data_IF_336007101763
#
_entry.id   IF_336007101763
#
_cell.length_a   1.000
_cell.length_b   1.000
_cell.length_c   1.000
_cell.angle_alpha   90.00
_cell.angle_beta   90.00
_cell.angle_gamma   90.00
#
_symmetry.space_group_name_H-M   'P 1'
#
loop_
_entity.id
_entity.type
_entity.pdbx_description
1 polymer ?
#
# COMPACT_ATOMS: atom_id res chain seq x y z
N UNK A 1 -12.79 -11.21 -3.30
CA UNK A 1 -11.77 -11.48 -3.76
C UNK A 1 -12.08 -13.35 -4.27
N UNK A 2 -11.79 -13.92 -4.92
CA UNK A 2 -12.09 -15.17 -5.60
C UNK A 2 -11.97 -16.11 -4.31
N UNK A 3 -12.18 -17.42 -4.44
CA UNK A 3 -12.00 -18.37 -3.80
C UNK A 3 -10.57 -19.04 -3.32
N UNK A 4 -9.93 -19.04 -2.19
CA UNK A 4 -8.58 -19.38 -2.22
C UNK A 4 -7.44 -18.61 -2.61
N UNK A 5 -7.78 -16.77 -2.51
CA UNK A 5 -7.07 -16.27 -2.61
C UNK A 5 -6.64 -15.54 -1.27
N UNK A 6 -5.23 -14.84 -1.02
CA UNK A 6 -4.73 -14.68 0.19
C UNK A 6 -5.27 -12.80 0.22
N UNK A 7 -5.62 -12.41 1.14
CA UNK A 7 -5.63 -11.00 1.43
C UNK A 7 -4.48 -10.81 2.58
N UNK A 8 -3.53 -9.52 2.04
CA UNK A 8 -2.48 -9.46 3.19
C UNK A 8 -3.09 -7.82 3.15
N UNK A 9 -2.94 -7.06 4.68
CA UNK A 9 -3.31 -5.90 5.59
C UNK A 9 -2.16 -5.17 6.15
N UNK A 10 -1.97 -4.20 5.35
CA UNK A 10 -0.54 -3.66 5.90
C UNK A 10 -1.04 -2.26 6.60
N UNK A 11 -0.07 -1.93 7.62
CA UNK A 11 -0.29 -0.09 8.21
C UNK A 11 0.95 0.30 8.83
N UNK A 12 1.37 0.99 9.37
CA UNK A 12 2.51 1.24 10.42
C UNK A 12 1.62 0.80 12.01
N UNK A 13 0.40 1.19 11.85
CA UNK A 13 -0.05 1.33 13.18
C UNK A 13 -0.54 -0.35 13.36
N UNK A 14 -0.07 -0.27 15.20
CA UNK A 14 0.15 -1.70 15.35
C UNK A 14 -1.39 -2.76 15.64
N UNK A 15 -2.57 -1.56 15.18
CA UNK A 15 -3.97 -2.43 15.16
C UNK A 15 -4.15 -2.93 14.17
N UNK A 16 -3.62 -3.21 12.76
CA UNK A 16 -3.67 -3.93 12.03
C UNK A 16 -3.99 -5.29 11.91
N UNK A 17 -3.02 -6.28 12.60
CA UNK A 17 -4.01 -7.71 12.97
C UNK A 17 -5.16 -7.50 13.58
N UNK A 18 -5.59 -6.90 14.19
CA UNK A 18 -7.05 -6.87 14.72
C UNK A 18 -7.61 -6.55 13.52
N UNK A 19 -7.60 -5.46 12.86
CA UNK A 19 -8.59 -5.32 11.30
C UNK A 19 -8.64 -7.13 10.56
N UNK A 20 -7.18 -7.40 10.27
CA UNK A 20 -7.52 -8.70 9.65
C UNK A 20 -8.08 -9.90 10.19
N UNK A 21 -7.92 -9.79 11.61
CA UNK A 21 -9.00 -10.48 12.47
C UNK A 21 -10.51 -10.83 12.22
N UNK A 22 -10.83 -9.06 12.43
CA UNK A 22 -12.17 -9.11 12.02
C UNK A 22 -12.35 -9.31 10.51
N UNK A 23 -12.05 -8.95 9.56
CA UNK A 23 -12.19 -9.59 8.12
C UNK A 23 -11.99 -10.83 8.13
N UNK A 24 -11.07 -11.61 8.59
CA UNK A 24 -11.75 -13.23 8.45
C UNK A 24 -12.58 -13.72 9.59
N UNK A 25 -13.69 -12.97 10.06
CA UNK A 25 -14.52 -13.64 10.52
C UNK A 25 -15.55 -13.68 9.49
N UNK A 26 -15.82 -13.38 7.81
CA UNK A 26 -16.25 -12.65 6.87
C UNK A 26 -16.33 -14.60 6.21
N UNK A 27 -17.54 -15.02 6.18
CA UNK A 27 -17.61 -16.15 5.71
C UNK A 27 -17.26 -16.97 4.33
N UNK A 28 -16.02 -16.58 4.24
CA UNK A 28 -15.06 -16.68 2.85
C UNK A 28 -13.91 -17.39 2.60
N UNK A 29 -13.47 -18.10 1.71
CA UNK A 29 -12.61 -18.77 1.48
C UNK A 29 -11.19 -18.11 1.96
N UNK A 30 -11.29 -17.02 1.36
CA UNK A 30 -10.23 -15.89 1.62
C UNK A 30 -9.32 -15.99 3.02
N UNK A 31 -8.02 -15.98 2.60
CA UNK A 31 -7.00 -16.12 4.02
C UNK A 31 -7.11 -14.48 4.12
N UNK A 32 -6.96 -14.22 5.18
CA UNK A 32 -6.66 -12.77 5.94
C UNK A 32 -5.59 -12.45 6.29
N UNK A 33 -4.86 -11.91 6.36
CA UNK A 33 -3.31 -11.76 7.50
C UNK A 33 -3.31 -10.42 7.39
N UNK A 34 -2.77 -9.57 8.78
CA UNK A 34 -2.35 -8.22 9.23
C UNK A 34 -1.41 -8.43 9.36
N UNK A 35 -0.31 -7.44 8.91
CA UNK A 35 0.96 -7.15 9.27
C UNK A 35 0.87 -5.19 9.75
N UNK A 36 2.12 -4.87 10.62
CA UNK A 36 2.23 -3.81 10.86
C UNK A 36 3.62 -3.30 11.38
N UNK A 37 4.00 -2.42 11.39
CA UNK A 37 5.39 -1.42 11.54
C UNK A 37 6.06 -1.23 10.27
N UNK A 38 7.12 -0.81 10.69
CA UNK A 38 7.21 0.04 9.88
C UNK A 38 7.99 -0.64 8.06
N UNK A 39 8.43 -2.03 8.08
CA UNK A 39 8.66 -2.60 6.96
C UNK A 39 7.03 -3.40 6.49
N UNK A 40 6.70 -2.81 5.42
CA UNK A 40 6.01 -3.59 4.29
C UNK A 40 6.01 -4.91 3.43
N UNK A 41 7.55 -5.13 3.46
CA UNK A 41 7.90 -6.03 2.58
C UNK A 41 7.47 -7.28 3.06
N UNK A 42 6.85 -8.07 4.56
CA UNK A 42 6.23 -9.14 4.64
C UNK A 42 4.84 -9.44 3.53
N UNK A 43 4.45 -8.06 3.84
CA UNK A 43 2.94 -8.19 3.76
C UNK A 43 2.90 -8.16 1.90
N UNK A 44 4.21 -7.71 1.24
CA UNK A 44 3.79 -7.81 -0.18
C UNK A 44 4.55 -9.17 -0.81
N UNK A 45 5.07 -10.17 -0.36
CA UNK A 45 5.63 -11.50 -0.93
C UNK A 45 4.48 -12.31 -1.79
N UNK A 46 4.81 -12.14 -2.52
CA UNK A 46 4.08 -13.12 -4.20
C UNK A 46 2.99 -11.92 -3.95
N UNK A 47 2.50 -10.80 -3.84
CA UNK A 47 1.28 -10.14 -4.11
C UNK A 47 1.11 -9.65 -5.54
N UNK A 48 -0.11 -10.49 -6.27
CA UNK A 48 -0.13 -10.02 -7.78
C UNK A 48 -0.76 -8.67 -8.06
N UNK A 49 -1.58 -8.36 -7.12
CA UNK A 49 -2.22 -7.16 -7.02
C UNK A 49 -1.82 -5.95 -5.46
N UNK A 50 -1.79 -5.09 -5.43
CA UNK A 50 -1.28 -3.99 -4.51
C UNK A 50 -1.75 -2.92 -4.50
N UNK A 51 -2.57 -2.82 -3.32
CA UNK A 51 -3.63 -1.08 -3.42
C UNK A 51 -3.06 -0.60 -2.38
N UNK A 52 -2.58 0.61 -2.76
CA UNK A 52 -2.22 1.55 -1.83
C UNK A 52 -2.90 2.51 -1.44
N UNK A 53 -3.92 2.83 -0.63
CA UNK A 53 -4.69 3.55 -0.27
C UNK A 53 -4.05 4.39 1.36
N UNK A 54 -2.99 3.97 1.84
CA UNK A 54 -1.83 5.32 2.46
C UNK A 54 -2.04 6.33 2.42
N UNK A 55 -2.01 7.33 3.07
CA UNK A 55 -1.76 8.57 2.88
C UNK A 55 -2.36 9.17 4.08
N UNK A 56 -2.28 10.64 3.91
CA UNK A 56 -2.60 11.60 5.17
C UNK A 56 -4.27 11.96 4.71
N UNK A 57 -5.09 12.10 5.54
CA UNK A 57 -6.30 13.06 4.99
C UNK A 57 -6.11 14.04 5.36
N UNK A 58 -6.38 15.24 4.20
CA UNK A 58 -6.38 16.72 4.56
C UNK A 58 -6.67 16.90 6.09
N UNK A 59 -6.06 17.90 6.79
CA UNK A 59 -6.39 18.43 8.07
C UNK A 59 -6.82 20.10 7.93
N UNK A 60 -7.65 20.57 8.60
CA UNK A 60 -7.66 22.11 8.90
C UNK A 60 -6.44 22.41 8.93
N UNK A 61 -5.74 23.68 8.71
CA UNK A 61 -4.85 24.50 8.89
C UNK A 61 -3.36 23.74 8.17
N UNK A 62 -3.99 22.47 7.52
CA UNK A 62 -2.47 21.72 6.31
C UNK A 62 -2.94 22.32 4.93
N UNK A 63 -1.76 23.04 4.35
CA UNK A 63 -1.08 23.57 3.26
C UNK A 63 -1.23 22.23 2.46
N UNK A 64 -1.08 22.75 1.37
CA UNK A 64 -1.68 21.90 0.16
C UNK A 64 -0.46 21.43 -0.40
N UNK A 65 0.67 22.13 -0.14
CA UNK A 65 2.28 21.50 -0.30
C UNK A 65 2.63 20.49 1.06
N UNK A 66 2.19 20.54 1.92
CA UNK A 66 2.13 19.72 2.95
C UNK A 66 1.83 18.12 2.63
N UNK A 67 0.46 18.37 2.52
CA UNK A 67 -0.97 16.84 2.28
C UNK A 67 0.30 16.79 0.95
N UNK A 68 0.80 17.14 -0.06
CA UNK A 68 1.48 16.61 -1.21
C UNK A 68 3.11 16.01 -0.48
N UNK A 69 4.07 16.73 0.15
CA UNK A 69 5.37 16.42 0.59
C UNK A 69 5.13 14.89 1.54
N UNK A 70 3.56 14.81 2.41
CA UNK A 70 3.72 13.82 2.87
C UNK A 70 3.73 12.41 2.41
N UNK A 71 2.69 12.46 1.69
CA UNK A 71 1.94 11.59 0.46
C UNK A 71 3.10 11.16 0.10
N UNK A 72 3.83 11.93 -0.93
CA UNK A 72 4.79 11.63 -1.87
C UNK A 72 5.51 10.91 -1.45
N UNK A 73 6.05 10.80 0.43
CA UNK A 73 7.14 10.22 1.03
C UNK A 73 6.63 8.79 1.19
N UNK A 74 5.15 8.82 1.30
CA UNK A 74 4.67 7.86 1.82
C UNK A 74 4.42 6.69 0.71
N UNK A 75 3.91 6.93 -0.63
CA UNK A 75 4.27 6.68 -1.91
C UNK A 75 5.56 5.93 -2.52
N UNK A 76 6.60 6.84 -2.49
CA UNK A 76 7.49 6.68 -2.27
C UNK A 76 8.37 5.89 -2.05
N UNK A 77 8.42 5.61 -0.56
CA UNK A 77 8.63 4.38 0.01
C UNK A 77 8.17 2.84 -0.05
N UNK A 78 6.61 3.10 -0.20
CA UNK A 78 5.78 1.84 -0.37
C UNK A 78 6.37 1.23 -1.84
N UNK A 79 6.25 1.93 -2.95
CA UNK A 79 6.58 1.72 -4.53
C UNK A 79 7.87 1.09 -4.25
N UNK A 80 8.77 1.83 -3.88
CA UNK A 80 10.23 1.21 -3.45
C UNK A 80 9.98 -0.09 -2.91
N UNK A 81 9.49 -0.53 -1.95
CA UNK A 81 9.31 -1.64 -1.41
C UNK A 81 8.21 -2.74 -2.19
N UNK A 82 7.57 -2.43 -3.54
CA UNK A 82 6.93 -3.28 -4.36
C UNK A 82 7.68 -3.66 -5.66
N UNK A 83 8.65 -2.67 -5.72
CA UNK A 83 9.55 -3.23 -7.00
C UNK A 83 10.79 -3.91 -6.22
N UNK A 84 10.55 -4.07 -4.90
CA UNK A 84 12.12 -5.23 -4.59
C UNK A 84 11.33 -6.03 -4.08
N UNK A 85 10.50 -6.42 -3.84
CA UNK A 85 9.59 -7.22 -3.27
C UNK A 85 8.72 -8.17 -3.91
N UNK A 86 7.69 -7.73 -4.72
CA UNK A 86 6.97 -7.80 -5.69
C UNK A 86 6.72 -7.20 -7.12
N UNK A 87 7.78 -7.03 -7.56
CA UNK A 87 8.07 -6.39 -8.77
C UNK A 87 7.15 -6.56 -10.53
N UNK A 88 6.27 -7.94 -10.02
CA UNK A 88 5.36 -7.97 -11.49
C UNK A 88 3.95 -8.00 -10.74
N UNK A 89 3.55 -7.11 -9.40
CA UNK A 89 2.30 -6.83 -9.17
C UNK A 89 1.72 -5.74 -9.86
N UNK A 90 0.63 -5.60 -10.46
CA UNK A 90 -0.47 -4.31 -10.59
C UNK A 90 -1.11 -3.32 -9.45
N UNK A 91 -0.09 -1.91 -9.62
CA UNK A 91 -0.02 -1.34 -8.49
C UNK A 91 -1.19 -0.53 -8.92
N UNK A 92 -1.90 -0.83 -7.98
CA UNK A 92 -3.48 0.58 -7.92
C UNK A 92 -3.28 1.52 -6.63
N UNK A 93 -2.81 2.56 -6.91
CA UNK A 93 -2.41 4.07 -6.13
C UNK A 93 -4.02 5.13 -6.29
N UNK A 94 -4.49 4.85 -4.97
CA UNK A 94 -5.75 5.72 -4.12
C UNK A 94 -5.35 7.06 -3.90
N UNK A 95 -4.24 6.97 -3.19
CA UNK A 95 -3.43 8.05 -2.69
C UNK A 95 -3.40 9.45 -3.12
N UNK A 96 -4.12 10.87 -2.80
CA UNK A 96 -4.03 11.63 -3.40
C UNK A 96 -2.62 12.50 -3.02
N UNK A 97 -2.59 13.41 -3.81
CA UNK A 97 -2.64 13.95 -5.04
C UNK A 97 -2.84 12.66 -6.04
N UNK A 98 -3.46 12.00 -7.19
CA UNK A 98 -3.32 11.11 -8.02
C UNK A 98 -2.76 11.01 -9.20
N UNK A 99 -3.16 12.47 -9.71
CA UNK A 99 -2.24 13.03 -11.30
C UNK A 99 -0.63 13.30 -10.28
N UNK A 100 -0.36 13.19 -9.23
CA UNK A 100 1.62 13.38 -9.09
C UNK A 100 1.86 11.73 -7.95
N UNK A 101 1.34 11.49 -7.03
CA UNK A 101 1.59 10.16 -6.50
C UNK A 101 1.81 9.11 -8.09
N UNK A 102 1.11 8.95 -8.83
CA UNK A 102 1.24 7.88 -10.47
C UNK A 102 2.69 8.24 -10.51
N UNK A 103 2.87 9.79 -11.27
CA UNK A 103 3.94 10.57 -11.59
C UNK A 103 5.27 9.64 -10.87
N UNK A 104 5.11 9.82 -9.71
CA UNK A 104 6.32 9.53 -8.52
C UNK A 104 6.88 8.11 -8.60
N UNK A 105 5.46 7.08 -8.62
CA UNK A 105 5.79 5.68 -8.42
C UNK A 105 6.44 5.37 -9.90
N UNK A 106 6.13 6.01 -11.19
CA UNK A 106 5.76 5.59 -12.75
C UNK A 106 7.80 5.77 -12.50
N UNK A 107 8.31 6.69 -12.02
CA UNK A 107 9.50 7.43 -11.89
C UNK A 107 10.67 5.99 -11.12
N UNK A 108 9.89 5.71 -9.83
CA UNK A 108 10.88 5.17 -9.15
C UNK A 108 10.55 3.57 -9.50
N UNK A 109 9.65 3.22 -10.40
CA UNK A 109 9.39 1.63 -10.77
C UNK A 109 10.92 1.62 -12.34
N UNK A 110 10.72 2.64 -13.07
CA UNK A 110 11.80 2.58 -14.04
C UNK A 110 13.00 3.30 -13.59
N UNK A 111 13.27 3.89 -12.22
CA UNK A 111 14.73 3.69 -11.90
C UNK A 111 14.90 2.67 -11.30
N UNK A 112 14.14 1.47 -11.23
CA UNK A 112 14.49 0.10 -10.25
C UNK A 112 14.82 -1.20 -11.74
N UNK A 113 14.08 -0.49 -13.23
CA UNK A 113 13.81 -1.45 -13.66
C UNK A 113 12.71 -2.47 -13.92
N UNK A 114 11.75 -2.33 -13.65
CA UNK A 114 10.48 -2.93 -13.04
C UNK A 114 8.85 -2.24 -13.66
N UNK A 115 9.24 -1.22 -14.57
CA UNK A 115 7.79 -0.24 -14.70
C UNK A 115 7.24 -1.11 -15.87
#
# INVERSE_FOLDING_TARGET
>A
LPNGTELSLYDIAPVTPGVAADLSHIPTDVKVTGFSGEEPSPALVSADIVLISAGVARKPGMDRSDLFNINAGIVKNLISSCADTCPKALIGIITNPVNTTVAIAAGILKQKGVY
#
